data_IF_596834004568
#
_entry.id   IF_596834004568
#
_cell.length_a   1.000
_cell.length_b   1.000
_cell.length_c   1.000
_cell.angle_alpha   90.00
_cell.angle_beta   90.00
_cell.angle_gamma   90.00
#
_symmetry.space_group_name_H-M   'P 1'
#
loop_
_entity.id
_entity.type
_entity.pdbx_description
1 polymer ?
#
# COMPACT_ATOMS: atom_id res chain seq x y z
N UNK A 1 -11.84 21.97 -10.15
CA UNK A 1 -12.61 23.58 -9.16
C UNK A 1 -12.08 24.30 -8.36
N UNK A 2 -11.80 22.96 -7.19
CA UNK A 2 -11.14 23.34 -6.09
C UNK A 2 -10.04 24.18 -6.05
N UNK A 3 -8.94 24.12 -6.58
CA UNK A 3 -8.13 24.54 -6.56
C UNK A 3 -8.15 25.98 -7.17
N UNK A 4 -9.00 26.24 -8.60
CA UNK A 4 -9.19 27.11 -9.20
C UNK A 4 -9.73 28.21 -7.77
N UNK A 5 -10.58 27.46 -7.11
CA UNK A 5 -11.05 28.82 -5.71
C UNK A 5 -10.06 28.90 -4.94
N UNK A 6 -9.01 27.89 -4.78
CA UNK A 6 -8.34 28.16 -3.91
C UNK A 6 -7.32 29.43 -4.06
N UNK A 7 -7.11 29.60 -5.35
CA UNK A 7 -6.29 30.48 -6.01
C UNK A 7 -7.02 32.19 -5.96
N UNK A 8 -8.38 31.76 -6.00
CA UNK A 8 -8.94 32.91 -6.04
C UNK A 8 -8.96 33.90 -4.69
N UNK A 9 -8.87 32.89 -3.77
CA UNK A 9 -8.84 33.27 -2.26
C UNK A 9 -7.55 33.74 -1.78
N UNK A 10 -6.54 32.83 -2.38
CA UNK A 10 -4.90 33.44 -2.00
C UNK A 10 -4.27 32.30 -2.94
N UNK A 11 -3.50 32.94 -3.38
CA UNK A 11 -2.21 31.98 -4.27
C UNK A 11 -1.00 31.47 -3.44
N UNK A 12 -0.46 32.41 -2.34
CA UNK A 12 0.45 32.16 -1.64
C UNK A 12 0.15 30.95 -0.78
N UNK A 13 -1.26 31.08 0.16
CA UNK A 13 -1.79 30.00 0.57
C UNK A 13 -1.87 28.59 0.14
N UNK A 14 -2.56 28.68 -1.45
CA UNK A 14 -2.83 27.80 -2.28
C UNK A 14 -1.16 27.06 -2.31
N UNK A 15 0.00 27.85 -2.74
CA UNK A 15 0.93 27.21 -3.12
C UNK A 15 1.85 26.77 -1.81
N UNK A 16 1.66 27.23 -0.72
CA UNK A 16 2.33 26.68 0.64
C UNK A 16 1.51 25.29 0.55
N UNK A 17 0.35 25.11 0.40
CA UNK A 17 -0.69 23.51 0.79
C UNK A 17 -0.62 22.79 -0.22
N UNK A 18 -0.07 23.60 -1.42
CA UNK A 18 0.39 22.38 -2.67
C UNK A 18 2.01 21.71 -2.51
N UNK A 19 2.34 22.99 -1.46
CA UNK A 19 4.23 22.42 -1.80
C UNK A 19 4.02 20.60 -1.13
N UNK A 20 3.28 20.38 -0.29
CA UNK A 20 3.56 19.44 0.84
C UNK A 20 3.49 17.93 -0.37
N UNK A 21 2.42 18.43 -1.71
CA UNK A 21 2.24 16.93 -1.92
C UNK A 21 3.69 16.27 -3.02
N UNK A 22 4.44 17.58 -3.64
CA UNK A 22 5.75 16.90 -4.07
C UNK A 22 6.27 16.14 -3.19
N UNK A 23 6.56 16.98 -2.11
CA UNK A 23 7.47 15.92 -0.79
C UNK A 23 6.72 14.25 -0.61
N UNK A 24 5.44 14.79 -0.08
CA UNK A 24 4.76 13.23 -0.04
C UNK A 24 4.55 12.07 -1.13
N UNK A 25 4.95 12.95 -2.42
CA UNK A 25 4.83 12.03 -3.23
C UNK A 25 6.69 11.54 -3.22
N UNK A 26 7.29 12.26 -3.23
CA UNK A 26 8.79 11.65 -2.83
C UNK A 26 8.80 10.44 -2.18
N UNK A 27 8.37 10.95 -0.98
CA UNK A 27 8.16 9.96 0.10
C UNK A 27 7.79 8.35 -0.09
N UNK A 28 6.73 8.64 -0.85
CA UNK A 28 5.77 7.44 -1.08
C UNK A 28 6.77 6.29 -2.40
N UNK A 29 7.39 7.27 -2.89
CA UNK A 29 7.68 6.90 -4.22
C UNK A 29 9.52 5.90 -4.20
N UNK A 30 9.99 7.05 -2.86
CA UNK A 30 11.20 6.17 -2.29
C UNK A 30 11.23 5.35 -1.36
N UNK A 31 9.78 4.93 -0.90
CA UNK A 31 9.29 4.18 0.46
C UNK A 31 8.96 2.50 -0.27
N UNK A 32 7.88 3.23 -1.60
CA UNK A 32 7.40 1.67 -2.20
C UNK A 32 8.46 0.39 -2.38
N UNK A 33 9.87 0.93 -3.17
CA UNK A 33 9.98 -0.56 -3.25
C UNK A 33 10.70 -1.13 -2.30
N UNK A 34 10.88 -0.47 -1.10
CA UNK A 34 11.26 -0.90 0.28
C UNK A 34 10.22 -1.80 0.30
N UNK A 35 9.19 -1.61 0.94
CA UNK A 35 7.60 -2.09 0.90
C UNK A 35 7.43 -3.35 0.39
N UNK A 36 7.55 -2.96 -1.27
CA UNK A 36 7.58 -4.15 -2.05
C UNK A 36 8.43 -5.34 -1.65
N UNK A 37 9.69 -5.13 -1.44
CA UNK A 37 10.49 -5.86 -1.11
C UNK A 37 10.38 -6.76 0.06
N UNK A 38 10.02 -6.05 1.43
CA UNK A 38 9.57 -7.09 2.92
C UNK A 38 8.18 -7.81 2.06
N UNK A 39 7.21 -6.90 1.55
CA UNK A 39 6.06 -7.59 1.30
C UNK A 39 6.37 -8.73 0.66
N UNK A 40 6.89 -9.19 -0.93
CA UNK A 40 7.44 -10.45 -1.14
C UNK A 40 8.25 -11.27 -0.10
N UNK A 41 8.98 -10.36 0.31
CA UNK A 41 9.63 -12.03 1.40
C UNK A 41 9.13 -12.49 2.29
N UNK A 42 7.43 -11.65 3.17
CA UNK A 42 6.67 -11.99 3.65
C UNK A 42 5.42 -12.94 3.32
N UNK A 43 5.30 -12.83 1.96
CA UNK A 43 4.41 -13.68 1.15
C UNK A 43 5.22 -15.19 1.01
N UNK A 44 6.00 -15.12 0.92
CA UNK A 44 7.39 -16.55 0.30
C UNK A 44 6.83 -16.94 1.79
N UNK A 45 7.25 -16.61 3.08
CA UNK A 45 7.68 -17.35 4.54
C UNK A 45 5.98 -17.80 4.62
N UNK A 46 5.16 -17.04 4.38
CA UNK A 46 3.93 -17.22 4.45
C UNK A 46 3.51 -18.85 3.59
N UNK A 47 3.82 -18.54 2.45
CA UNK A 47 3.70 -19.67 1.58
C UNK A 47 3.94 -20.73 2.30
N UNK A 48 5.47 -20.78 3.07
CA UNK A 48 5.91 -21.86 2.83
C UNK A 48 5.47 -22.24 4.19
N UNK A 49 4.67 -21.35 5.31
CA UNK A 49 3.95 -21.80 6.49
C UNK A 49 3.17 -22.73 6.22
N UNK A 50 2.35 -22.32 4.96
CA UNK A 50 0.76 -22.87 4.76
C UNK A 50 1.11 -24.34 4.00
N UNK A 51 2.44 -24.16 3.02
CA UNK A 51 2.80 -25.54 2.37
C UNK A 51 2.95 -26.73 3.10
N UNK A 52 3.35 -26.30 4.31
CA UNK A 52 4.17 -27.14 5.53
C UNK A 52 2.82 -27.79 6.21
N UNK A 53 1.85 -26.84 6.31
CA UNK A 53 0.35 -27.01 6.88
C UNK A 53 -0.15 -28.11 6.48
N UNK A 54 -0.29 -27.75 4.65
CA UNK A 54 -1.11 -28.47 4.03
C UNK A 54 -0.43 -30.08 3.95
N UNK A 55 0.46 -30.03 3.99
CA UNK A 55 1.68 -31.17 3.74
C UNK A 55 1.56 -32.63 4.83
N UNK A 56 1.65 -31.93 5.90
CA UNK A 56 1.15 -32.37 7.43
C UNK A 56 -0.11 -32.95 7.66
N UNK A 57 -1.01 -32.12 6.99
CA UNK A 57 -2.42 -32.46 7.04
C UNK A 57 -3.10 -33.49 5.97
N UNK A 58 -2.31 -33.69 5.19
CA UNK A 58 -2.37 -34.30 3.88
C UNK A 58 -1.81 -35.75 4.31
N UNK A 59 -0.82 -36.03 4.91
CA UNK A 59 -0.08 -36.78 5.67
C UNK A 59 -0.41 -37.24 6.89
N UNK A 60 -1.36 -36.69 7.58
CA UNK A 60 -1.68 -37.11 9.32
C UNK A 60 -2.26 -38.15 9.29
N UNK A 61 -2.06 -39.46 8.66
CA UNK A 61 -1.71 -40.93 9.20
C UNK A 61 -0.30 -40.90 9.37
N UNK A 62 0.34 -40.90 8.44
CA UNK A 62 1.93 -40.89 8.19
C UNK A 62 2.85 -40.08 9.81
N UNK A 63 2.18 -38.97 9.82
CA UNK A 63 2.66 -38.67 11.21
C UNK A 63 1.80 -39.04 12.55
N UNK A 64 0.90 -39.51 12.36
CA UNK A 64 0.76 -40.14 13.59
C UNK A 64 0.95 -41.50 13.80
N UNK A 65 1.24 -42.51 12.72
CA UNK A 65 1.65 -43.57 12.84
C UNK A 65 3.40 -43.44 12.81
N UNK A 66 4.22 -42.52 12.96
CA UNK A 66 5.56 -42.59 13.19
C UNK A 66 5.62 -41.75 14.39
N UNK A 67 4.61 -41.40 15.29
CA UNK A 67 4.71 -40.45 16.59
C UNK A 67 5.48 -39.18 16.50
N UNK A 68 5.55 -38.45 15.56
CA UNK A 68 6.20 -37.20 14.84
C UNK A 68 5.20 -36.05 15.15
N UNK A 69 4.38 -35.66 15.60
CA UNK A 69 3.38 -34.38 15.90
C UNK A 69 4.18 -33.36 16.62
N UNK A 70 5.08 -33.93 17.43
CA UNK A 70 5.36 -32.86 17.80
C UNK A 70 6.74 -32.33 17.20
N UNK A 71 7.79 -32.88 16.31
CA UNK A 71 8.54 -32.67 15.38
C UNK A 71 7.87 -31.70 14.51
N UNK A 72 6.70 -32.12 13.94
CA UNK A 72 5.87 -31.54 12.60
C UNK A 72 5.26 -30.24 13.49
N UNK A 73 4.87 -30.37 14.45
CA UNK A 73 3.87 -28.85 15.14
C UNK A 73 5.51 -27.83 15.22
N UNK A 74 6.58 -28.44 16.25
CA UNK A 74 7.65 -27.35 16.21
C UNK A 74 8.47 -26.76 14.92
N UNK A 75 8.41 -27.32 13.56
CA UNK A 75 8.87 -26.90 12.38
C UNK A 75 8.10 -25.99 12.02
N UNK A 76 6.54 -26.26 12.14
CA UNK A 76 5.24 -25.62 11.43
C UNK A 76 5.74 -23.94 12.59
N UNK A 77 5.96 -23.89 14.01
CA UNK A 77 6.14 -22.92 14.94
C UNK A 77 7.43 -21.63 14.41
N UNK A 78 8.37 -22.80 13.86
CA UNK A 78 9.38 -22.34 13.24
C UNK A 78 9.53 -21.58 12.35
N UNK A 79 8.66 -22.07 11.02
CA UNK A 79 7.87 -21.45 10.21
C UNK A 79 7.58 -20.07 10.17
N UNK A 80 6.29 -20.50 11.41
CA UNK A 80 5.13 -19.36 11.22
C UNK A 80 5.75 -18.60 12.28
N UNK A 81 6.60 -18.09 13.01
CA UNK A 81 7.83 -17.22 13.71
C UNK A 81 8.97 -16.20 12.90
N UNK A 82 9.23 -17.03 11.76
CA UNK A 82 9.51 -16.24 10.55
C UNK A 82 9.12 -15.40 9.91
N UNK A 83 7.74 -15.59 9.73
CA UNK A 83 6.85 -15.14 8.49
C UNK A 83 6.25 -14.09 9.91
N UNK A 84 5.98 -14.50 10.89
CA UNK A 84 5.28 -13.20 11.91
C UNK A 84 6.42 -12.29 11.92
N UNK A 85 7.91 -12.68 12.43
CA UNK A 85 9.11 -11.35 11.90
C UNK A 85 9.12 -10.69 10.87
N UNK A 86 9.12 -11.31 9.54
CA UNK A 86 8.58 -10.67 7.92
C UNK A 86 7.45 -9.84 8.22
N UNK A 87 6.43 -10.06 8.85
CA UNK A 87 5.04 -9.46 8.83
C UNK A 87 5.26 -8.29 9.59
N UNK A 88 5.96 -8.58 10.99
CA UNK A 88 6.42 -7.03 11.73
C UNK A 88 7.34 -6.52 11.27
N UNK A 89 8.37 -6.46 10.34
CA UNK A 89 8.99 -5.19 9.76
C UNK A 89 8.32 -4.80 8.71
N UNK A 90 7.89 -5.60 7.89
CA UNK A 90 7.01 -4.85 7.08
C UNK A 90 6.19 -3.85 7.17
N UNK A 91 4.95 -4.12 8.35
CA UNK A 91 4.23 -3.38 9.25
C UNK A 91 4.67 -2.56 10.02
N UNK A 92 6.04 -1.85 10.72
CA UNK A 92 6.58 -1.34 11.08
C UNK A 92 7.12 -0.34 9.96
N UNK A 93 7.92 -0.75 8.88
CA UNK A 93 8.01 -0.01 7.66
C UNK A 93 6.62 0.70 7.32
N UNK A 94 6.02 0.02 7.14
CA UNK A 94 4.53 0.84 6.22
C UNK A 94 3.75 1.89 7.26
N UNK A 95 4.04 1.68 8.74
CA UNK A 95 3.43 2.36 9.67
C UNK A 95 3.86 3.60 9.96
N UNK A 96 5.63 3.60 10.05
CA UNK A 96 6.31 4.56 10.09
C UNK A 96 6.12 5.46 8.76
N UNK A 97 5.92 4.92 7.40
CA UNK A 97 5.64 5.77 6.20
C UNK A 97 4.54 6.39 6.18
N UNK A 98 3.63 5.61 6.80
CA UNK A 98 2.15 6.51 6.92
C UNK A 98 2.55 7.39 7.87
N UNK A 99 2.71 7.60 9.06
CA UNK A 99 3.14 8.31 10.61
C UNK A 99 3.76 9.84 10.16
N UNK A 100 4.85 9.30 9.30
CA UNK A 100 5.86 10.60 8.79
C UNK A 100 5.09 11.37 7.38
N UNK A 101 4.17 10.39 6.48
CA UNK A 101 3.42 11.01 5.92
C UNK A 101 2.18 12.33 6.61
N UNK A 102 1.49 11.81 7.47
CA UNK A 102 0.54 12.60 8.44
C UNK A 102 1.17 13.71 9.43
N UNK A 103 2.28 13.62 9.90
CA UNK A 103 2.93 14.43 10.52
C UNK A 103 3.54 15.91 9.88
N UNK A 104 3.82 15.42 8.10
CA UNK A 104 4.16 16.39 6.92
C UNK A 104 2.58 17.11 6.59
N UNK A 105 1.56 16.35 6.78
CA UNK A 105 0.48 17.08 6.33
C UNK A 105 -0.06 18.06 7.59
N UNK A 106 -0.13 17.76 8.89
CA UNK A 106 -0.17 18.40 10.17
C UNK A 106 0.64 19.68 9.45
N UNK A 107 1.84 19.62 9.47
CA UNK A 107 2.57 20.80 9.40
C UNK A 107 2.53 21.85 8.52
N UNK A 108 1.95 21.00 7.13
CA UNK A 108 1.51 21.97 6.35
C UNK A 108 0.13 22.74 6.55
N UNK A 109 -0.96 21.84 7.40
CA UNK A 109 -1.94 22.55 8.12
C UNK A 109 -1.89 23.80 8.54
N UNK A 110 -0.81 23.41 9.97
CA UNK A 110 -0.18 24.51 10.70
C UNK A 110 0.59 26.05 10.34
N UNK A 111 1.36 25.79 8.97
CA UNK A 111 1.64 26.88 8.44
C UNK A 111 0.58 27.53 8.15
N UNK A 112 -0.31 27.05 7.01
CA UNK A 112 -1.20 27.48 5.87
C UNK A 112 -2.30 28.29 7.24
N UNK A 113 -2.60 27.78 8.82
CA UNK A 113 -3.42 28.51 9.67
C UNK A 113 -2.35 29.84 9.74
N UNK A 114 -0.89 29.33 10.37
CA UNK A 114 0.04 30.64 10.82
C UNK A 114 -0.06 31.41 9.57
N UNK A 115 0.18 31.21 8.51
CA UNK A 115 0.35 32.80 7.22
C UNK A 115 -0.97 32.79 7.29
N UNK A 116 -2.35 31.75 7.13
CA UNK A 116 -3.46 33.06 6.87
C UNK A 116 -4.03 33.12 7.92
N UNK A 117 -3.46 33.29 9.41
CA UNK A 117 -4.07 33.95 10.57
C UNK A 117 -3.34 35.88 10.09
N UNK A 118 -1.92 35.08 10.48
CA UNK A 118 -1.54 36.68 9.92
C UNK A 118 -1.82 37.36 8.96
N UNK A 119 -2.10 37.16 7.53
CA UNK A 119 -2.73 38.00 6.85
C UNK A 119 -4.67 38.01 7.20
N UNK A 120 -5.27 37.54 7.71
CA UNK A 120 -5.84 37.80 8.42
C UNK A 120 -6.20 39.72 9.47
N UNK A 121 -4.78 39.52 10.40
CA UNK A 121 -4.18 40.07 11.12
C UNK A 121 -4.06 41.78 10.49
N UNK A 122 -3.51 41.43 9.44
CA UNK A 122 -3.02 42.61 7.84
C UNK A 122 -4.47 42.92 7.56
N UNK A 123 -5.25 42.57 7.39
CA UNK A 123 -6.39 42.79 6.60
C UNK A 123 -6.70 42.37 5.44
N UNK A 124 -5.60 41.47 4.73
CA UNK A 124 -5.88 40.97 3.14
C UNK A 124 -6.39 39.66 3.74
N UNK A 125 -6.96 39.05 4.71
CA UNK A 125 -7.85 38.09 4.20
C UNK A 125 -9.09 38.26 5.41
N UNK A 126 -9.96 37.67 5.26
CA UNK A 126 -11.22 37.46 6.01
C UNK A 126 -11.13 36.41 7.04
N UNK A 127 -11.19 36.35 8.17
CA UNK A 127 -11.43 34.99 9.30
C UNK A 127 -12.22 33.63 8.32
N UNK A 128 -13.67 34.51 7.57
CA UNK A 128 -14.59 33.08 6.80
C UNK A 128 -13.56 32.89 5.75
N UNK A 129 -13.01 33.61 4.87
CA UNK A 129 -12.02 33.00 3.73
C UNK A 129 -10.71 32.05 4.59
N UNK A 130 -10.46 32.41 5.44
CA UNK A 130 -9.44 31.50 5.84
C UNK A 130 -9.79 29.95 6.17
N UNK A 131 -11.56 30.02 6.89
CA UNK A 131 -11.42 28.70 7.36
C UNK A 131 -12.35 27.65 6.10
N UNK A 132 -12.92 28.91 5.38
CA UNK A 132 -13.30 28.39 3.58
C UNK A 132 -11.85 27.42 3.32
N UNK A 133 -10.77 27.81 2.61
CA UNK A 133 -9.84 27.74 2.35
C UNK A 133 -9.24 26.26 3.23
N UNK A 134 -9.33 26.40 4.43
CA UNK A 134 -8.77 25.24 4.93
C UNK A 134 -9.92 24.02 4.81
N UNK A 135 -11.31 24.68 4.54
CA UNK A 135 -12.16 23.36 4.43
C UNK A 135 -11.83 22.93 3.08
N UNK A 136 -11.36 23.75 2.16
CA UNK A 136 -11.08 23.33 0.76
C UNK A 136 -9.85 22.77 0.74
N UNK A 137 -8.69 22.92 1.22
CA UNK A 137 -7.81 22.18 1.27
C UNK A 137 -7.82 21.31 1.46
N UNK A 138 -8.76 20.31 2.85
CA UNK A 138 -8.91 19.23 2.97
C UNK A 138 -9.58 18.67 1.54
N UNK A 139 -10.15 18.72 0.91
CA UNK A 139 -10.63 18.51 -0.22
C UNK A 139 -9.99 17.74 -1.51
N UNK A 140 -9.00 19.24 -1.12
CA UNK A 140 -7.84 18.80 -2.98
C UNK A 140 -6.83 17.96 -1.96
N UNK A 141 -6.13 17.65 -1.12
CA UNK A 141 -5.14 17.22 -0.56
C UNK A 141 -5.15 15.58 -0.39
N UNK A 142 -6.59 15.62 0.20
CA UNK A 142 -6.99 13.84 0.31
C UNK A 142 -7.26 13.16 -0.80
N UNK A 143 -7.61 13.71 -1.44
CA UNK A 143 -8.11 12.73 -3.17
C UNK A 143 -6.93 12.85 -4.01
N UNK A 144 -5.95 13.22 -3.90
CA UNK A 144 -4.64 13.43 -4.52
C UNK A 144 -3.57 12.64 -4.01
N UNK A 145 -3.28 12.64 -2.78
CA UNK A 145 -2.66 11.17 -1.52
C UNK A 145 -3.33 10.18 -2.10
N UNK A 146 -4.71 9.54 -2.11
CA UNK A 146 -5.24 8.65 -2.68
C UNK A 146 -4.82 7.99 -3.96
N UNK A 147 -4.32 9.07 -5.07
CA UNK A 147 -4.10 8.83 -6.45
C UNK A 147 -2.58 8.12 -6.27
N UNK A 148 -1.95 8.62 -5.32
CA UNK A 148 -1.01 7.59 -4.85
C UNK A 148 -0.71 6.39 -4.93
N UNK A 149 -1.57 5.85 -3.50
CA UNK A 149 -1.68 4.28 -3.33
C UNK A 149 -2.76 4.06 -4.59
N UNK A 150 -3.93 4.17 -5.20
CA UNK A 150 -4.37 3.81 -6.77
C UNK A 150 -3.42 3.63 -7.49
N UNK A 151 -2.15 4.17 -7.76
CA UNK A 151 -1.10 4.03 -8.38
C UNK A 151 -0.67 2.17 -8.43
N UNK A 152 -0.31 2.15 -6.93
CA UNK A 152 0.48 0.83 -6.91
C UNK A 152 -0.90 -0.21 -6.79
N UNK A 153 -1.55 0.35 -6.61
CA UNK A 153 -3.04 -1.00 -6.83
C UNK A 153 -2.99 -1.35 -8.07
N UNK A 154 -3.09 -0.60 -8.96
CA UNK A 154 -2.96 -0.56 -10.59
C UNK A 154 -2.24 -1.57 -10.75
N UNK A 155 -0.75 -0.90 -10.63
CA UNK A 155 0.78 -1.89 -11.02
C UNK A 155 0.58 -3.49 -10.39
N UNK A 156 -0.28 -3.37 -8.89
CA UNK A 156 -0.38 -4.81 -8.42
C UNK A 156 -1.42 -5.72 -9.30
N UNK A 157 -2.70 -5.08 -9.83
CA UNK A 157 -3.51 -5.56 -10.85
C UNK A 157 -2.82 -6.16 -11.72
N UNK A 158 -2.75 -5.50 -12.67
CA UNK A 158 -1.13 -5.90 -13.92
C UNK A 158 -0.18 -7.30 -13.22
N UNK A 159 0.22 -6.83 -12.61
CA UNK A 159 0.92 -8.66 -11.96
C UNK A 159 -0.29 -9.34 -12.06
N UNK A 160 -1.39 -9.62 -11.54
CA UNK A 160 -2.27 -10.87 -11.42
C UNK A 160 -3.18 -10.52 -12.80
N UNK A 161 -3.20 -9.77 -13.66
CA UNK A 161 -3.62 -10.42 -14.76
C UNK A 161 -2.45 -10.94 -16.09
N UNK A 162 -1.40 -10.29 -15.64
CA UNK A 162 -0.45 -11.20 -16.23
C UNK A 162 -0.01 -12.69 -16.24
N UNK A 163 -0.71 -12.72 -15.01
CA UNK A 163 -0.44 -14.62 -14.42
C UNK A 163 -2.11 -15.00 -15.11
N UNK A 164 -3.19 -14.36 -14.75
CA UNK A 164 -4.23 -14.78 -14.92
C UNK A 164 -4.08 -15.06 -16.68
N UNK A 165 -3.75 -14.69 -17.44
CA UNK A 165 -3.29 -14.38 -19.37
C UNK A 165 -2.58 -15.85 -19.62
N UNK A 166 -1.22 -15.95 -18.73
CA UNK A 166 -0.80 -16.98 -18.56
C UNK A 166 -1.32 -18.56 -18.00
N UNK A 167 -2.61 -18.19 -17.53
CA UNK A 167 -3.28 -19.76 -17.35
C UNK A 167 -4.31 -19.36 -18.72
N UNK A 168 -4.82 -18.40 -19.09
CA UNK A 168 -5.76 -18.97 -20.28
C UNK A 168 -5.56 -19.14 -21.17
N UNK A 169 -3.75 -18.60 -21.62
CA UNK A 169 -3.15 -18.98 -23.08
C UNK A 169 -2.48 -20.31 -22.64
N UNK A 170 -2.54 -20.81 -21.48
CA UNK A 170 -1.77 -22.14 -21.77
C UNK A 170 -2.51 -23.26 -22.33
N UNK A 171 -2.23 -23.90 -23.64
CA UNK A 171 -3.08 -24.60 -24.55
C UNK A 171 -3.39 -25.63 -23.87
N UNK A 172 -4.74 -26.15 -24.46
CA UNK A 172 -5.74 -27.33 -23.18
C UNK A 172 -4.99 -28.67 -23.85
N UNK A 173 -4.48 -29.14 -23.07
CA UNK A 173 -4.17 -31.00 -23.57
C UNK A 173 -4.89 -31.52 -24.31
N UNK A 174 -6.47 -31.44 -24.25
CA UNK A 174 -6.93 -32.29 -25.57
C UNK A 174 -6.90 -31.77 -26.70
N UNK A 175 -6.35 -30.75 -27.00
CA UNK A 175 -6.27 -30.17 -28.64
C UNK A 175 -4.93 -30.93 -29.30
N UNK A 176 -4.14 -31.34 -28.75
CA UNK A 176 -2.83 -32.05 -29.37
C UNK A 176 -3.42 -33.49 -29.24
N UNK A 177 -4.30 -33.91 -28.71
CA UNK A 177 -4.73 -35.65 -28.71
C UNK A 177 -5.61 -36.11 -29.58
N UNK A 178 -6.50 -35.17 -30.04
CA UNK A 178 -8.04 -35.17 -31.00
C UNK A 178 -7.08 -35.38 -32.39
N UNK A 179 -6.00 -34.59 -33.09
CA UNK A 179 -4.90 -34.42 -34.17
C UNK A 179 -4.56 -35.29 -34.66
N UNK A 180 -3.98 -35.86 -33.67
CA UNK A 180 -3.24 -37.91 -34.11
C UNK A 180 -4.09 -38.92 -34.43
N UNK A 181 -5.85 -38.84 -33.93
CA UNK A 181 -6.39 -39.90 -34.46
C UNK A 181 -6.84 -39.84 -35.81
N UNK A 182 -7.12 -39.05 -36.65
CA UNK A 182 -7.65 -38.66 -37.71
C UNK A 182 -6.91 -38.85 -39.18
N UNK A 183 -5.87 -39.29 -38.64
CA UNK A 183 -5.21 -39.84 -39.97
C UNK A 183 -4.90 -41.78 -39.81
#
# INVERSE_FOLDING_TARGET
>A
IYIVVMLIYSWLLTLIALSVLPIQIGLTVLGAPLCRRQFRAGAEEKAKTQSHLVEVLTGIQTVKAQNVEMVSRWRWQEFYSQYIARTFEKTITGTALNQTSQVLQKISQLMVLWIGASMVLSGDLTLGQLIAFRIISGYVTQPLLRLSTIWQNIQELRVSFERLADVIDTPEESDEVDKSKVM
#
